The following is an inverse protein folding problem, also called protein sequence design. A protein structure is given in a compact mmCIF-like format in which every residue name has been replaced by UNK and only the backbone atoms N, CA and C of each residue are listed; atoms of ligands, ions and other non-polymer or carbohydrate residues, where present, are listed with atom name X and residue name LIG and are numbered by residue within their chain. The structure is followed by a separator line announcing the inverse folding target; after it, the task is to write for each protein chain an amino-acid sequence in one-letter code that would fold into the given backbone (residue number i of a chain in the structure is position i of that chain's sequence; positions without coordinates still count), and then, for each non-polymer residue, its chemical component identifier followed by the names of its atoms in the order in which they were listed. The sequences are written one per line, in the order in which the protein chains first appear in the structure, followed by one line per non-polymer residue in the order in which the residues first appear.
data_IF_907282951610
#
_entry.id   IF_907282951610
#
_cell.length_a   1.000
_cell.length_b   1.000
_cell.length_c   1.000
_cell.angle_alpha   90.00
_cell.angle_beta   90.00
_cell.angle_gamma   90.00
#
_symmetry.space_group_name_H-M   'P 1'
#
loop_
_entity.id
_entity.type
_entity.pdbx_description
1 polymer ?
#
# COMPACT_ATOMS: atom_id res chain seq x y z
N UNK A 1 0.04 -0.42 -14.91
CA UNK A 1 0.18 -1.70 -13.95
C UNK A 1 -0.58 -1.20 -12.99
N UNK A 2 -1.50 -2.45 -12.27
CA UNK A 2 -2.05 -2.95 -11.24
C UNK A 2 -2.09 -2.30 -9.68
N UNK A 3 -2.76 -1.42 -9.10
CA UNK A 3 -2.34 -1.44 -7.95
C UNK A 3 -3.49 -1.39 -7.07
N UNK A 4 -3.33 -2.13 -6.06
CA UNK A 4 -4.18 -2.66 -4.71
C UNK A 4 -4.10 -1.28 -3.93
N UNK A 5 -4.88 -0.41 -3.52
CA UNK A 5 -5.25 0.08 -2.32
C UNK A 5 -6.22 0.06 -1.26
N UNK A 6 -5.26 0.17 -0.12
CA UNK A 6 -5.95 -0.25 0.90
C UNK A 6 -5.87 0.85 2.02
N UNK A 7 -7.21 1.65 1.86
CA UNK A 7 -7.39 2.95 2.80
C UNK A 7 -8.38 2.62 3.55
N UNK A 8 -8.94 2.71 4.73
CA UNK A 8 -10.17 2.93 5.32
C UNK A 8 -11.18 4.22 5.01
N UNK A 9 -10.23 5.65 5.05
CA UNK A 9 -10.98 6.48 5.12
C UNK A 9 -11.26 7.08 3.37
N UNK A 10 -12.61 7.58 3.33
CA UNK A 10 -13.01 7.66 2.10
C UNK A 10 -12.15 8.92 1.03
N UNK A 11 -12.45 9.70 2.35
CA UNK A 11 -11.65 10.82 1.40
C UNK A 11 -9.97 10.87 0.90
N UNK A 12 -9.59 10.21 1.87
CA UNK A 12 -7.67 9.41 1.20
C UNK A 12 -7.66 9.23 0.19
N UNK A 13 -8.62 8.05 0.46
CA UNK A 13 -9.18 6.54 -0.65
C UNK A 13 -9.13 7.36 -1.81
N UNK A 14 -9.75 8.19 -2.36
CA UNK A 14 -9.98 9.29 -3.07
C UNK A 14 -9.37 9.54 -4.29
N UNK A 15 -8.72 10.48 -3.31
CA UNK A 15 -7.81 11.71 -3.26
C UNK A 15 -6.20 10.59 -3.30
N UNK A 16 -5.85 9.42 -3.40
CA UNK A 16 -5.41 8.87 -3.68
C UNK A 16 -5.20 8.03 -4.88
N UNK A 17 -6.57 7.37 -5.21
CA UNK A 17 -6.65 7.05 -6.19
C UNK A 17 -6.72 7.29 -7.74
N UNK A 18 -7.32 9.08 -7.62
CA UNK A 18 -7.01 9.94 -8.05
C UNK A 18 -5.59 10.26 -8.83
N UNK A 19 -4.85 10.25 -7.69
CA UNK A 19 -3.74 10.57 -8.09
C UNK A 19 -2.64 9.11 -9.04
N UNK A 20 -3.18 7.81 -8.60
CA UNK A 20 -2.41 7.16 -8.55
C UNK A 20 -2.88 6.43 -10.19
N UNK A 21 -4.14 6.41 -10.35
CA UNK A 21 -4.67 6.44 -11.94
C UNK A 21 -4.13 8.18 -12.61
N UNK A 22 -3.97 8.89 -12.28
CA UNK A 22 -2.97 10.03 -13.15
C UNK A 22 -1.81 9.23 -13.84
N UNK A 23 -1.12 9.35 -12.59
CA UNK A 23 0.52 8.39 -12.90
C UNK A 23 0.34 7.32 -13.77
N UNK A 24 -0.67 6.91 -14.25
CA UNK A 24 -0.90 5.33 -14.97
C UNK A 24 -1.24 4.72 -14.16
N UNK A 25 -1.46 4.03 -13.09
CA UNK A 25 -1.78 3.27 -12.88
C UNK A 25 -3.20 2.71 -12.51
N UNK A 26 -3.95 1.31 -12.56
CA UNK A 26 -5.39 0.77 -12.97
C UNK A 26 -5.30 0.60 -11.07
N UNK A 27 -6.52 1.34 -10.65
CA UNK A 27 -6.37 1.00 -9.46
C UNK A 27 -7.45 0.48 -8.73
N UNK A 28 -7.16 -0.79 -7.74
CA UNK A 28 -8.43 -1.63 -6.89
C UNK A 28 -8.27 -0.97 -5.64
N UNK A 29 -9.60 -0.19 -5.45
CA UNK A 29 -9.20 0.17 -3.90
C UNK A 29 -10.47 -1.54 -3.12
N UNK A 30 -9.46 -1.25 -1.62
CA UNK A 30 -10.21 -1.81 -0.34
C UNK A 30 -9.81 -1.47 0.86
N UNK A 31 -11.18 -1.48 1.67
CA UNK A 31 -11.35 -0.64 3.09
C UNK A 31 -10.81 -1.49 4.33
N UNK A 32 -9.62 -2.29 4.42
CA UNK A 32 -9.03 -2.39 5.20
C UNK A 32 -7.99 -4.37 4.43
N UNK A 33 -7.98 -4.92 5.94
CA UNK A 33 -6.57 -5.59 5.40
C UNK A 33 -7.12 -6.93 4.93
N UNK A 34 -8.55 -7.74 5.18
CA UNK A 34 -8.95 -9.00 5.21
C UNK A 34 -9.57 -8.85 3.77
N UNK A 35 -9.93 -7.49 3.17
CA UNK A 35 -9.93 -7.47 2.17
C UNK A 35 -9.00 -7.01 0.82
N UNK A 36 -7.56 -7.12 1.52
CA UNK A 36 -6.78 -7.26 0.55
C UNK A 36 -6.48 -8.61 0.65
N UNK A 37 -6.07 -9.52 1.49
CA UNK A 37 -6.37 -10.86 1.30
C UNK A 37 -6.79 -11.87 0.58
N UNK A 38 -8.52 -11.15 0.28
CA UNK A 38 -9.42 -12.24 0.07
C UNK A 38 -9.30 -11.04 -2.04
N UNK A 39 -8.71 -10.40 -1.99
CA UNK A 39 -8.81 -9.65 -3.35
C UNK A 39 -7.42 -10.21 -4.03
N UNK A 40 -6.53 -9.82 -3.18
CA UNK A 40 -5.02 -10.33 -4.11
C UNK A 40 -4.94 -11.29 -4.69
N UNK A 41 -5.51 -12.45 -4.74
CA UNK A 41 -5.56 -13.62 -5.47
C UNK A 41 -6.22 -13.54 -6.98
N UNK A 42 -7.13 -12.74 -6.85
CA UNK A 42 -7.98 -13.25 -8.03
C UNK A 42 -7.48 -11.47 -8.81
N UNK A 43 -7.41 -10.23 -7.94
CA UNK A 43 -6.87 -8.97 -8.86
C UNK A 43 -5.13 -9.11 -9.19
N UNK A 44 -4.22 -10.22 -8.60
CA UNK A 44 -2.74 -9.71 -9.09
C UNK A 44 -2.57 -9.00 -8.88
N UNK A 45 -2.00 -7.77 -8.06
CA UNK A 45 -1.88 -6.59 -8.51
C UNK A 45 -0.71 -6.29 -8.14
N UNK A 46 0.15 -5.45 -8.97
CA UNK A 46 1.95 -5.63 -9.84
C UNK A 46 1.96 -4.64 -8.18
N UNK A 47 1.74 -4.19 -7.26
CA UNK A 47 1.68 -3.36 -6.24
C UNK A 47 1.13 -3.46 -5.10
N UNK A 48 1.00 -2.93 -3.88
CA UNK A 48 0.08 -2.66 -3.10
C UNK A 48 0.72 -1.56 -1.68
N UNK A 49 -0.15 -0.61 -2.28
CA UNK A 49 -0.47 0.43 -1.46
C UNK A 49 -0.78 0.57 -0.27
N UNK A 50 -0.76 0.42 0.93
CA UNK A 50 -1.62 0.01 2.21
C UNK A 50 -1.13 0.88 3.24
N UNK A 51 -2.26 1.33 4.16
CA UNK A 51 -2.80 1.99 5.24
C UNK A 51 -1.84 1.11 5.87
N UNK A 52 -0.88 1.90 7.23
CA UNK A 52 -0.94 1.10 8.45
C UNK A 52 -1.78 0.64 9.27
N UNK A 53 -2.80 1.98 9.70
CA UNK A 53 -4.08 2.02 10.59
C UNK A 53 -5.35 1.74 10.15
N UNK A 54 -5.76 0.56 9.88
CA UNK A 54 -6.64 0.02 9.23
C UNK A 54 -7.73 -0.78 10.45
N UNK A 55 -9.20 -0.69 10.57
CA UNK A 55 -10.12 -1.75 10.56
C UNK A 55 -10.29 -3.37 10.75
N UNK A 56 -10.42 -3.92 11.73
CA UNK A 56 -9.75 -5.69 11.82
C UNK A 56 -9.01 -5.57 11.66
N UNK A 57 -8.31 -5.78 10.85
CA UNK A 57 -6.90 -6.21 10.28
C UNK A 57 -5.44 -4.88 9.93
N UNK A 58 -5.12 -4.42 11.17
CA UNK A 58 -4.05 -3.56 10.33
C UNK A 58 -2.81 -3.94 9.27
N UNK A 59 -2.00 -2.77 8.61
CA UNK A 59 -1.53 -2.64 7.72
C UNK A 59 -0.14 -3.86 7.88
N UNK A 60 0.36 -3.96 9.36
CA UNK A 60 1.66 -4.92 9.46
C UNK A 60 1.24 -5.89 9.57
N UNK A 61 0.00 -6.65 9.71
CA UNK A 61 -0.54 -8.16 10.30
C UNK A 61 -0.88 -8.71 8.73
N UNK A 62 -1.41 -7.47 7.77
CA UNK A 62 -1.71 -7.37 6.39
C UNK A 62 -0.04 -7.81 5.89
N UNK A 63 0.89 -7.17 6.01
CA UNK A 63 1.80 -7.55 5.04
C UNK A 63 2.62 -8.53 5.37
N UNK A 64 2.55 -9.30 6.64
CA UNK A 64 2.86 -10.20 7.37
C UNK A 64 2.52 -11.35 6.84
N UNK A 65 1.32 -11.57 6.55
CA UNK A 65 0.64 -12.13 5.39
C UNK A 65 0.81 -12.76 4.70
N UNK A 66 0.82 -11.30 3.87
CA UNK A 66 1.40 -11.31 2.26
C UNK A 66 2.52 -12.57 2.00
N UNK A 67 3.64 -11.20 2.78
CA UNK A 67 4.75 -12.05 2.72
C UNK A 67 4.99 -13.78 3.47
N UNK A 68 4.36 -14.01 4.20
CA UNK A 68 4.36 -15.21 4.58
C UNK A 68 3.60 -16.70 3.56
N UNK A 69 3.06 -16.20 2.57
CA UNK A 69 2.29 -17.19 1.28
C UNK A 69 3.45 -16.17 0.07
N UNK A 70 4.08 -17.71 -0.34
CA UNK A 70 4.73 -17.69 -1.27
C UNK A 70 4.20 -16.92 -3.02
N UNK A 71 2.83 -17.08 -3.10
CA UNK A 71 2.33 -16.91 -4.12
C UNK A 71 2.06 -14.96 -4.00
N UNK A 72 1.98 -14.35 -3.04
CA UNK A 72 2.16 -13.22 -2.52
C UNK A 72 3.17 -12.01 -2.42
N UNK A 73 4.21 -13.21 -2.03
CA UNK A 73 5.65 -12.67 -1.18
C UNK A 73 6.62 -11.27 -2.10
N UNK A 74 6.11 -12.15 -3.48
CA UNK A 74 7.16 -11.07 -4.33
C UNK A 74 6.18 -9.68 -4.53
N UNK A 75 5.20 -9.67 -4.25
CA UNK A 75 4.16 -8.38 -4.58
C UNK A 75 4.85 -7.03 -4.13
N UNK A 76 5.61 -5.80 -4.28
CA UNK A 76 5.84 -4.73 -3.75
C UNK A 76 4.97 -4.16 -2.58
N UNK A 77 5.05 -4.19 -1.49
CA UNK A 77 4.16 -3.07 -0.23
C UNK A 77 4.47 -1.80 -0.07
N UNK A 78 4.13 -0.91 -0.69
CA UNK A 78 4.37 0.45 0.29
C UNK A 78 3.19 0.98 1.44
N UNK A 79 3.79 1.15 2.59
CA UNK A 79 2.69 1.36 3.79
C UNK A 79 2.48 3.48 3.33
N UNK A 80 1.05 3.77 3.61
CA UNK A 80 1.04 5.01 3.80
C UNK A 80 0.71 4.94 5.10
N UNK A 81 1.41 5.81 6.29
CA UNK A 81 1.64 5.93 7.53
C UNK A 81 1.34 7.32 8.09
N UNK A 82 0.64 8.06 9.02
CA UNK A 82 0.86 9.03 9.31
C UNK A 82 2.48 9.48 10.43
N UNK A 83 3.02 8.68 10.90
CA UNK A 83 4.49 8.10 10.71
C UNK A 83 5.41 7.53 10.59
N UNK A 84 6.29 8.52 9.74
CA UNK A 84 7.23 7.65 8.75
C UNK A 84 8.56 8.35 9.50
N UNK A 85 8.91 8.11 11.04
CA UNK A 85 10.05 7.87 11.82
C UNK A 85 10.64 6.79 11.49
N UNK A 86 12.13 6.91 12.02
CA UNK A 86 13.21 5.87 11.57
C UNK A 86 12.64 4.61 11.99
N UNK A 87 11.91 4.76 13.37
CA UNK A 87 11.70 3.34 14.03
C UNK A 87 10.56 2.76 12.77
N UNK A 88 9.83 3.51 12.74
CA UNK A 88 8.61 2.78 12.19
C UNK A 88 8.78 2.11 10.76
N UNK A 89 10.03 2.96 9.57
CA UNK A 89 10.10 2.82 8.28
C UNK A 89 11.27 1.49 8.77
N UNK A 90 12.01 1.78 9.39
CA UNK A 90 13.34 0.65 9.88
C UNK A 90 11.97 -0.76 10.15
N UNK A 91 10.89 -0.76 10.76
CA UNK A 91 10.13 -2.16 11.27
C UNK A 91 9.12 -2.70 9.77
N UNK A 92 8.88 -1.43 8.93
CA UNK A 92 7.83 -1.56 7.96
C UNK A 92 9.32 -2.55 7.24
N UNK A 93 10.15 -2.38 6.88
CA UNK A 93 11.65 -2.56 6.12
C UNK A 93 11.82 -4.73 6.09
N UNK A 94 11.80 -4.14 7.66
CA UNK A 94 12.02 -5.74 8.19
C UNK A 94 10.99 -6.45 7.63
N UNK A 95 9.69 -6.02 7.80
CA UNK A 95 8.58 -6.83 7.36
C UNK A 95 9.06 -7.22 5.85
N UNK A 96 9.53 -6.32 4.88
CA UNK A 96 9.82 -6.94 3.62
C UNK A 96 9.09 -5.78 2.76
N UNK A 97 8.65 -5.02 3.58
CA UNK A 97 7.85 -3.46 2.81
C UNK A 97 9.24 -3.47 1.47
N UNK A 98 8.97 -2.40 0.62
CA UNK A 98 9.48 -1.81 -0.37
C UNK A 98 9.63 -0.42 -0.21
N UNK A 99 8.84 0.12 0.78
CA UNK A 99 9.02 1.78 1.37
C UNK A 99 7.90 2.26 2.23
N UNK A 100 7.91 3.34 2.33
CA UNK A 100 6.74 3.97 2.78
C UNK A 100 6.32 5.24 2.87
N UNK A 101 5.47 5.43 2.92
CA UNK A 101 4.75 7.14 2.74
C UNK A 101 4.31 7.83 3.27
N UNK A 102 4.41 9.46 3.88
CA UNK A 102 3.71 9.84 4.99
C UNK A 102 2.76 10.30 4.46
N UNK A 103 1.73 10.71 5.57
CA UNK A 103 0.20 10.81 5.76
C UNK A 103 0.28 12.63 6.37
N UNK A 104 0.00 13.61 5.86
CA UNK A 104 -0.61 13.67 4.61
C UNK A 104 0.25 13.86 3.45
N UNK A 105 -0.22 13.54 2.31
CA UNK A 105 0.66 13.03 1.03
C UNK A 105 0.05 14.67 0.31
N UNK A 106 1.26 14.78 -0.85
CA UNK A 106 0.87 15.72 -1.36
C UNK A 106 0.19 14.90 -2.69
N UNK A 107 -0.68 14.91 -2.92
CA UNK A 107 -1.83 14.28 -4.23
C UNK A 107 -1.25 14.78 -5.60
N UNK A 108 -0.59 15.81 -6.16
CA UNK A 108 0.19 15.62 -7.16
C UNK A 108 1.21 14.95 -7.40
N UNK A 109 1.92 14.65 -6.15
CA UNK A 109 3.55 13.80 -6.09
C UNK A 109 2.95 12.06 -5.74
N UNK A 110 1.68 11.91 -5.34
CA UNK A 110 1.76 10.24 -4.51
C UNK A 110 2.44 9.49 -5.82
N UNK A 111 1.59 9.66 -6.93
CA UNK A 111 1.58 8.76 -8.04
C UNK A 111 3.47 8.64 -8.66
N UNK A 112 3.73 9.68 -8.43
CA UNK A 112 5.65 9.57 -8.85
C UNK A 112 6.02 9.00 -7.70
N UNK A 113 5.53 9.23 -6.69
CA UNK A 113 6.75 8.63 -5.57
C UNK A 113 6.28 7.04 -5.01
N UNK A 114 5.31 6.70 -5.44
CA UNK A 114 5.22 5.47 -5.60
C UNK A 114 5.86 4.86 -6.69
N UNK A 115 5.82 4.91 -7.85
CA UNK A 115 6.78 4.74 -9.05
C UNK A 115 8.47 4.92 -8.92
N UNK A 116 9.07 5.64 -8.31
CA UNK A 116 9.71 5.86 -8.18
C UNK A 116 10.52 4.76 -6.67
N UNK A 117 9.72 4.21 -5.89
CA UNK A 117 9.83 3.05 -4.78
C UNK A 117 10.17 1.98 -5.37
N UNK A 118 8.95 1.51 -6.42
CA UNK A 118 8.87 0.63 -6.75
C UNK A 118 10.12 0.07 -8.16
N UNK A 119 10.65 1.14 -8.66
CA UNK A 119 11.94 1.46 -9.65
C UNK A 119 13.52 1.10 -9.18
N UNK A 120 13.20 0.95 -7.85
CA UNK A 120 14.45 1.33 -6.90
C UNK A 120 15.30 -0.11 -6.61
#
# INVERSE_FOLDING_TARGET
MKLLLAEDEPDVQLIARLSLKKAGFTVVTVGNGLEVLDCVASERPDAILLDWMMPDMDGFETCKRLKADPATAPIPVIFLTARVQEAEVARALALGAAGCIGKPFDALTLGQRVLEILAA
#
